data_IF_732199923845
#
_entry.id   IF_732199923845
#
_cell.length_a   1.000
_cell.length_b   1.000
_cell.length_c   1.000
_cell.angle_alpha   90.00
_cell.angle_beta   90.00
_cell.angle_gamma   90.00
#
_symmetry.space_group_name_H-M   'P 1'
#
loop_
_entity.id
_entity.type
_entity.pdbx_description
1 polymer ?
#
# COMPACT_ATOMS: atom_id res chain seq x y z
N UNK A 1 -9.89 21.17 9.27
CA UNK A 1 -9.63 20.90 10.80
C UNK A 1 -8.23 19.92 10.50
N UNK A 2 -7.11 20.01 10.55
CA UNK A 2 -5.99 19.16 9.94
C UNK A 2 -5.09 19.93 10.68
N UNK A 3 -4.08 19.28 11.77
CA UNK A 3 -3.26 19.66 12.64
C UNK A 3 -2.44 18.42 13.29
N UNK A 4 -3.37 17.51 13.73
CA UNK A 4 -3.03 15.79 14.89
C UNK A 4 -2.24 15.22 14.03
N UNK A 5 -0.87 15.84 13.38
CA UNK A 5 0.46 14.76 13.33
C UNK A 5 0.25 13.88 14.38
N UNK A 6 0.28 12.47 14.43
CA UNK A 6 0.43 11.93 15.64
C UNK A 6 2.09 12.20 15.61
N UNK A 7 2.58 12.74 16.85
CA UNK A 7 3.87 12.37 17.26
C UNK A 7 3.81 11.87 18.10
N UNK A 8 3.37 10.88 18.61
CA UNK A 8 3.57 9.73 19.20
C UNK A 8 3.75 8.13 17.98
N UNK A 9 3.98 8.52 16.92
CA UNK A 9 4.94 7.30 16.67
C UNK A 9 6.51 7.46 16.34
N UNK A 10 7.07 6.43 16.34
CA UNK A 10 8.26 6.15 15.98
C UNK A 10 8.44 6.25 14.55
N UNK A 11 9.83 6.76 14.31
CA UNK A 11 10.60 7.25 13.16
C UNK A 11 11.40 5.44 13.08
N UNK A 12 11.28 4.53 11.95
CA UNK A 12 11.83 4.11 11.14
C UNK A 12 13.00 4.30 10.37
N UNK A 13 12.95 5.88 10.13
CA UNK A 13 13.73 6.83 9.49
C UNK A 13 13.71 6.01 8.12
N UNK A 14 12.35 5.52 7.25
CA UNK A 14 12.19 5.53 6.12
C UNK A 14 10.98 6.69 5.28
N UNK A 15 11.85 6.65 4.21
CA UNK A 15 11.01 7.92 3.45
C UNK A 15 11.86 7.65 1.49
N UNK A 16 11.07 8.15 1.48
CA UNK A 16 11.46 7.91 -0.50
C UNK A 16 11.84 9.15 -1.18
N UNK A 17 12.69 8.97 -2.23
CA UNK A 17 12.76 10.62 -3.16
C UNK A 17 12.62 10.05 -4.22
N UNK A 18 11.74 11.32 -5.24
CA UNK A 18 11.22 11.06 -6.52
C UNK A 18 12.32 11.71 -7.48
N UNK A 19 12.60 10.85 -8.35
CA UNK A 19 13.61 11.31 -10.05
C UNK A 19 12.27 10.86 -11.05
N UNK A 20 11.76 11.93 -11.62
CA UNK A 20 10.97 11.69 -12.61
C UNK A 20 9.80 10.60 -12.19
N UNK A 21 9.66 9.43 -12.82
CA UNK A 21 8.71 8.48 -13.21
C UNK A 21 9.43 7.51 -11.83
N UNK A 22 10.56 7.79 -11.34
CA UNK A 22 11.14 6.87 -10.59
C UNK A 22 11.45 6.99 -9.34
N UNK A 23 11.04 6.20 -7.97
CA UNK A 23 10.71 6.21 -6.60
C UNK A 23 11.91 5.35 -6.52
N UNK A 24 13.04 6.03 -5.41
CA UNK A 24 13.73 5.15 -4.85
C UNK A 24 13.51 5.34 -3.17
N UNK A 25 13.56 4.16 -2.60
CA UNK A 25 13.12 4.07 -0.71
C UNK A 25 14.74 3.77 -0.28
N UNK A 26 14.80 4.69 0.89
CA UNK A 26 15.63 4.78 2.09
C UNK A 26 15.33 4.51 3.20
N UNK A 27 16.36 3.47 3.30
CA UNK A 27 17.94 3.47 3.33
C UNK A 27 18.27 2.13 2.38
N UNK A 28 17.12 1.73 1.78
CA UNK A 28 17.49 0.23 1.11
C UNK A 28 18.27 0.73 -0.24
N UNK A 29 17.66 2.12 -1.33
CA UNK A 29 18.03 2.05 -2.42
C UNK A 29 17.49 0.77 -3.47
N UNK A 30 16.41 0.19 -3.13
CA UNK A 30 15.47 0.05 -4.01
C UNK A 30 14.39 0.95 -4.92
N UNK A 31 14.62 0.38 -5.68
CA UNK A 31 13.70 1.16 -6.61
C UNK A 31 12.73 0.91 -7.91
N UNK A 32 11.62 1.75 -7.96
CA UNK A 32 10.63 1.25 -9.48
C UNK A 32 9.94 2.49 -9.73
N UNK A 33 9.48 2.01 -10.61
CA UNK A 33 8.58 3.20 -11.71
C UNK A 33 7.06 3.59 -11.27
N UNK A 34 6.50 4.41 -11.56
CA UNK A 34 4.95 4.53 -11.43
C UNK A 34 4.81 5.32 -12.40
N UNK A 35 3.11 4.71 -13.19
CA UNK A 35 3.11 5.24 -14.23
C UNK A 35 3.03 7.02 -14.97
N UNK A 36 3.02 7.19 -16.20
CA UNK A 36 2.93 8.89 -16.54
C UNK A 36 2.02 9.42 -16.01
N UNK A 37 1.00 9.19 -16.19
CA UNK A 37 -0.74 9.38 -15.62
C UNK A 37 -0.61 10.08 -14.41
N UNK A 38 0.12 9.36 -13.35
CA UNK A 38 0.01 9.94 -12.18
C UNK A 38 1.24 11.15 -12.02
N UNK A 39 1.80 11.43 -12.74
CA UNK A 39 3.03 12.02 -12.88
C UNK A 39 2.11 13.65 -13.57
N UNK A 40 1.20 13.08 -14.45
CA UNK A 40 0.62 14.31 -15.27
C UNK A 40 -0.98 14.96 -13.90
N UNK A 41 -1.20 13.68 -13.60
CA UNK A 41 -2.06 14.28 -12.29
C UNK A 41 -1.46 14.70 -11.09
N UNK A 42 -0.09 14.39 -10.67
CA UNK A 42 0.49 15.32 -9.96
C UNK A 42 1.08 17.02 -10.20
N UNK A 43 1.21 17.38 -11.59
CA UNK A 43 1.43 18.20 -11.97
C UNK A 43 0.40 19.20 -11.90
N UNK A 44 -1.15 18.81 -11.84
CA UNK A 44 -2.02 19.66 -11.73
C UNK A 44 -2.44 19.41 -10.05
N UNK A 45 -2.47 18.81 -9.21
CA UNK A 45 -2.99 18.59 -8.15
C UNK A 45 -1.81 18.20 -7.02
N UNK A 46 -0.85 17.93 -7.14
CA UNK A 46 0.26 17.81 -5.71
C UNK A 46 -0.29 17.09 -4.87
N UNK A 47 -0.96 16.28 -4.84
CA UNK A 47 -2.12 15.35 -3.94
C UNK A 47 -1.52 13.79 -3.83
N UNK A 48 -0.59 13.41 -4.64
CA UNK A 48 -0.85 11.92 -4.62
C UNK A 48 0.31 11.57 -4.69
N UNK A 49 1.77 12.39 -4.53
CA UNK A 49 2.70 11.50 -3.64
C UNK A 49 3.29 11.89 -2.55
N UNK A 50 3.11 11.17 -1.63
CA UNK A 50 3.75 11.21 -0.09
C UNK A 50 5.03 10.52 -0.30
N UNK A 51 6.13 11.45 0.51
CA UNK A 51 7.75 10.46 0.27
C UNK A 51 8.18 10.95 1.19
N UNK A 52 7.76 11.95 1.89
CA UNK A 52 8.86 12.56 3.39
C UNK A 52 8.11 12.01 4.66
N UNK A 53 8.56 11.70 5.52
CA UNK A 53 7.97 11.55 6.52
C UNK A 53 7.02 12.71 7.47
N UNK A 54 6.87 13.17 7.05
CA UNK A 54 5.78 14.84 7.09
C UNK A 54 4.70 14.16 6.36
N UNK A 55 4.70 13.82 4.97
CA UNK A 55 3.46 14.00 4.01
C UNK A 55 2.62 12.23 4.08
N UNK A 56 4.08 11.12 4.97
CA UNK A 56 3.25 10.28 5.27
C UNK A 56 2.20 9.88 6.12
N UNK A 57 3.03 10.74 7.35
CA UNK A 57 1.85 10.79 8.27
C UNK A 57 0.49 11.45 7.95
N UNK A 58 0.55 12.45 7.50
CA UNK A 58 -1.21 12.85 6.70
C UNK A 58 -2.22 11.77 5.43
N UNK A 59 -1.34 10.76 5.37
CA UNK A 59 -1.85 9.64 4.56
C UNK A 59 -2.45 8.28 5.66
N UNK A 60 -1.72 8.32 6.66
CA UNK A 60 -2.00 7.40 7.53
C UNK A 60 -3.51 6.76 7.64
N UNK A 61 -4.22 7.03 7.98
CA UNK A 61 -5.50 7.15 8.34
C UNK A 61 -6.36 6.95 6.73
N UNK A 62 -6.29 7.89 5.61
CA UNK A 62 -7.13 7.82 4.78
C UNK A 62 -8.34 9.01 5.41
N UNK A 63 -9.29 9.37 4.49
CA UNK A 63 -10.22 9.81 4.87
C UNK A 63 -11.70 9.53 4.02
N UNK A 64 -12.78 9.28 4.61
CA UNK A 64 -14.04 8.82 3.73
C UNK A 64 -13.91 6.89 4.03
N UNK A 65 -15.06 6.87 3.00
CA UNK A 65 -15.07 5.55 3.06
C UNK A 65 -14.42 4.73 3.00
N UNK A 66 -13.85 4.43 1.60
CA UNK A 66 -12.99 3.65 1.13
C UNK A 66 -11.80 3.50 1.64
N UNK A 67 -10.71 4.82 1.36
CA UNK A 67 -9.36 5.01 2.17
C UNK A 67 -9.20 4.67 3.63
N UNK A 68 -10.32 5.01 4.61
CA UNK A 68 -10.11 4.68 5.93
C UNK A 68 -10.56 3.40 6.34
N UNK A 69 -11.02 2.62 5.17
CA UNK A 69 -11.50 1.16 5.29
C UNK A 69 -9.81 0.55 4.76
N UNK A 70 -9.35 0.90 3.99
CA UNK A 70 -7.95 0.51 2.88
C UNK A 70 -7.07 0.51 3.83
N UNK A 71 -6.47 1.94 4.84
CA UNK A 71 -5.59 2.02 5.68
C UNK A 71 -6.04 1.17 7.24
N UNK A 72 -7.38 1.31 7.39
CA UNK A 72 -7.51 0.42 8.91
C UNK A 72 -6.54 -0.88 8.44
N UNK A 73 -6.73 -1.88 7.22
CA UNK A 73 -6.33 -3.25 6.83
C UNK A 73 -5.04 -3.20 7.12
N UNK A 74 -4.29 -1.88 5.76
CA UNK A 74 -2.94 -1.92 5.71
C UNK A 74 -2.60 -1.66 6.97
N UNK A 75 -2.62 -0.85 7.65
CA UNK A 75 -1.88 -0.20 9.05
C UNK A 75 -2.46 -1.35 10.46
N UNK A 76 -3.15 -2.56 9.89
CA UNK A 76 -2.92 -3.62 10.78
C UNK A 76 -2.05 -4.49 10.14
N UNK A 77 -1.97 -5.03 8.64
CA UNK A 77 -1.15 -5.97 8.42
C UNK A 77 0.51 -5.77 8.80
N UNK A 78 1.41 -3.84 8.84
CA UNK A 78 2.46 -3.96 8.60
C UNK A 78 2.53 -2.29 9.27
N UNK A 79 3.60 -2.45 9.98
CA UNK A 79 3.75 -1.21 10.99
C UNK A 79 4.15 -0.18 10.14
N UNK A 80 2.74 1.34 10.48
CA UNK A 80 3.01 2.53 9.08
C UNK A 80 4.26 2.88 9.19
N UNK A 81 5.35 3.36 10.46
CA UNK A 81 6.40 3.41 10.43
C UNK A 81 7.49 2.66 8.94
N UNK A 82 7.73 1.76 9.07
CA UNK A 82 7.98 0.66 7.91
C UNK A 82 7.91 1.68 6.32
N UNK A 83 6.67 2.41 6.15
CA UNK A 83 6.29 2.74 5.01
C UNK A 83 7.28 3.93 4.46
N UNK A 84 7.49 3.79 3.40
CA UNK A 84 8.71 4.63 2.76
C UNK A 84 8.04 5.79 1.80
N UNK A 85 6.82 5.60 1.25
CA UNK A 85 6.29 5.84 0.19
C UNK A 85 4.67 5.48 0.21
N UNK A 86 3.99 6.65 0.66
CA UNK A 86 2.57 6.18 -0.37
C UNK A 86 2.26 6.84 -1.53
N UNK A 87 1.84 6.62 -2.93
CA UNK A 87 1.82 7.09 -4.15
C UNK A 87 0.74 6.35 -4.52
N UNK A 88 -0.11 7.19 -5.72
CA UNK A 88 -1.26 6.74 -6.62
C UNK A 88 -1.80 7.45 -8.18
N UNK A 89 -2.68 6.99 -8.33
CA UNK A 89 -3.21 7.95 -9.25
C UNK A 89 -3.84 8.91 -9.04
N UNK A 90 -4.59 8.92 -7.88
CA UNK A 90 -5.06 10.43 -7.82
C UNK A 90 -4.78 10.85 -6.19
N UNK A 91 -5.26 11.32 -5.98
CA UNK A 91 -4.96 11.87 -4.18
C UNK A 91 -5.99 11.01 -2.95
N UNK A 92 -5.10 11.15 -1.94
CA UNK A 92 -5.72 10.58 -1.13
C UNK A 92 -6.36 10.91 0.25
N UNK A 93 -7.53 9.92 0.13
CA UNK A 93 -8.56 10.68 1.21
C UNK A 93 -9.92 11.35 0.41
N UNK A 94 -10.32 12.67 1.18
CA UNK A 94 -10.75 13.76 1.03
C UNK A 94 -10.24 14.57 -0.81
N UNK A 95 -9.42 13.87 -1.25
CA UNK A 95 -8.30 14.29 -2.37
C UNK A 95 -8.25 13.62 -3.53
N UNK A 96 -8.80 12.40 -3.32
CA UNK A 96 -9.46 11.16 -4.05
C UNK A 96 -10.60 11.48 -5.16
N UNK A 97 -10.70 11.40 -6.46
CA UNK A 97 -11.72 11.73 -7.17
C UNK A 97 -12.41 10.53 -8.03
N UNK A 98 -11.79 9.34 -7.50
CA UNK A 98 -12.52 7.55 -7.97
C UNK A 98 -12.10 6.94 -6.81
N UNK A 99 -13.07 5.80 -7.18
CA UNK A 99 -12.97 4.64 -6.20
C UNK A 99 -11.88 3.57 -6.75
N UNK A 100 -11.33 3.78 -8.32
CA UNK A 100 -10.85 2.81 -9.24
C UNK A 100 -9.84 3.07 -9.04
N UNK A 101 -8.71 4.67 -8.50
CA UNK A 101 -7.52 4.56 -8.92
C UNK A 101 -6.39 3.60 -7.90
N UNK A 102 -5.28 3.03 -8.32
CA UNK A 102 -4.57 2.62 -8.07
C UNK A 102 -3.85 3.32 -6.57
N UNK A 103 -3.69 2.78 -5.57
CA UNK A 103 -3.24 3.59 -4.48
C UNK A 103 -1.67 2.52 -4.10
N UNK A 104 -0.98 2.66 -3.96
CA UNK A 104 0.61 1.78 -3.60
C UNK A 104 0.90 2.51 -2.48
N UNK A 105 1.22 1.51 -1.33
CA UNK A 105 2.30 2.27 -0.19
C UNK A 105 3.16 1.30 -0.32
N UNK A 106 4.69 1.90 -0.58
CA UNK A 106 5.80 1.01 -0.70
C UNK A 106 6.04 0.80 1.29
N UNK A 107 6.34 0.04 1.49
CA UNK A 107 7.14 -0.52 2.92
C UNK A 107 8.85 -1.30 2.94
N UNK A 108 9.94 -1.00 3.57
CA UNK A 108 11.30 -1.51 3.72
C UNK A 108 11.21 -1.66 4.84
N UNK A 109 10.76 -3.23 5.25
CA UNK A 109 10.83 -3.90 6.31
C UNK A 109 12.00 -4.96 6.72
N UNK A 110 12.09 -4.91 7.76
CA UNK A 110 13.44 -6.20 8.55
C UNK A 110 12.49 -7.46 8.49
N UNK A 111 11.41 -7.41 8.70
CA UNK A 111 10.42 -8.66 8.86
C UNK A 111 11.21 -9.85 7.73
N UNK A 112 10.78 -10.90 8.19
CA UNK A 112 11.27 -11.76 6.72
C UNK A 112 9.24 -12.03 5.65
N UNK A 113 9.63 -12.40 4.65
CA UNK A 113 8.71 -12.58 3.70
C UNK A 113 7.21 -13.35 4.46
N UNK A 114 7.58 -14.70 4.90
CA UNK A 114 7.05 -15.42 6.03
C UNK A 114 6.11 -14.48 7.32
N UNK A 115 7.12 -13.78 7.76
CA UNK A 115 6.62 -12.99 8.78
C UNK A 115 5.55 -11.66 8.33
N UNK A 116 6.12 -11.43 7.31
CA UNK A 116 4.94 -10.41 6.85
C UNK A 116 3.64 -10.70 6.35
N UNK A 117 3.42 -12.06 5.85
CA UNK A 117 2.41 -12.61 5.08
C UNK A 117 1.66 -13.26 6.16
N UNK A 118 2.23 -13.83 7.49
CA UNK A 118 1.77 -14.38 8.88
C UNK A 118 0.73 -12.93 9.38
N UNK A 119 1.38 -11.50 8.95
CA UNK A 119 0.64 -10.61 9.85
C UNK A 119 -0.87 -9.92 8.88
N UNK A 120 -0.51 -10.15 7.67
CA UNK A 120 -1.56 -9.95 6.33
C UNK A 120 -2.38 -10.56 6.49
N UNK A 121 -2.35 -12.06 7.00
CA UNK A 121 -3.08 -13.04 7.40
C UNK A 121 -3.88 -13.07 8.51
N UNK A 122 -3.08 -12.83 10.25
CA UNK A 122 -3.80 -13.18 10.88
C UNK A 122 -4.22 -11.34 12.01
N UNK A 123 -4.09 -10.10 10.77
CA UNK A 123 -3.74 -8.89 11.77
C UNK A 123 -4.71 -8.32 10.63
N UNK A 124 -4.39 -8.30 9.43
CA UNK A 124 -4.98 -7.18 8.63
C UNK A 124 -6.32 -8.02 8.26
N UNK A 125 -6.04 -9.14 7.71
CA UNK A 125 -7.76 -10.17 7.50
C UNK A 125 -8.55 -10.02 8.54
N UNK A 126 -8.12 -10.06 9.75
CA UNK A 126 -9.17 -10.01 11.10
C UNK A 126 -9.74 -8.75 10.67
N UNK A 127 -9.07 -7.43 10.40
CA UNK A 127 -9.61 -6.02 10.10
C UNK A 127 -10.69 -6.25 8.92
N UNK A 128 -10.15 -7.04 7.82
CA UNK A 128 -11.16 -6.81 6.87
C UNK A 128 -12.47 -7.81 7.07
N UNK A 129 -12.45 -9.05 7.69
CA UNK A 129 -13.54 -10.01 8.30
C UNK A 129 -14.06 -8.59 9.17
N UNK A 130 -13.78 -8.05 10.20
CA UNK A 130 -14.42 -7.05 10.95
C UNK A 130 -15.28 -5.78 9.92
N UNK A 131 -14.75 -5.41 9.07
CA UNK A 131 -15.45 -4.52 7.75
C UNK A 131 -16.78 -5.82 7.09
N UNK A 132 -16.35 -7.03 6.63
CA UNK A 132 -17.35 -7.62 5.93
C UNK A 132 -18.37 -7.98 7.18
N UNK A 133 -18.03 -8.58 8.21
CA UNK A 133 -19.57 -8.33 9.41
C UNK A 133 -20.17 -7.56 9.48
N UNK A 134 -20.10 -6.41 9.34
CA UNK A 134 -20.63 -5.17 9.49
C UNK A 134 -21.39 -4.39 8.58
N UNK A 135 -21.21 -5.51 6.74
CA UNK A 135 -22.13 -5.47 5.55
C UNK A 135 -23.40 -5.65 6.34
N UNK A 136 -23.88 -4.78 5.25
CA UNK A 136 -25.67 -4.62 5.24
C UNK A 136 -26.45 -4.46 3.57
N UNK A 137 -27.08 -4.36 3.29
CA UNK A 137 -27.84 -4.52 1.93
C UNK A 137 -27.27 -5.73 0.70
N UNK A 138 -26.61 -5.46 -0.97
CA UNK A 138 -26.82 -6.06 -1.42
C UNK A 138 -25.71 -7.05 -0.73
N UNK A 139 -24.44 -6.32 -0.54
CA UNK A 139 -23.44 -7.27 0.04
C UNK A 139 -23.69 -8.30 1.24
N UNK A 140 -24.72 -7.89 2.17
CA UNK A 140 -25.04 -8.64 3.36
C UNK A 140 -24.88 -10.51 3.41
N UNK A 141 -23.68 -10.63 3.96
CA UNK A 141 -23.60 -12.62 3.99
C UNK A 141 -22.12 -12.79 2.90
N UNK A 142 -21.63 -11.91 1.99
CA UNK A 142 -20.53 -11.95 1.85
C UNK A 142 -19.39 -12.24 2.95
N UNK A 143 -18.35 -12.89 2.30
CA UNK A 143 -17.03 -13.08 3.42
C UNK A 143 -16.02 -12.01 2.57
N UNK A 144 -15.08 -11.57 3.55
CA UNK A 144 -13.70 -11.56 3.34
C UNK A 144 -13.02 -12.79 3.11
N UNK A 145 -12.28 -12.48 1.96
CA UNK A 145 -11.43 -13.65 1.37
C UNK A 145 -9.90 -13.18 2.04
N UNK A 146 -8.77 -14.30 1.71
CA UNK A 146 -7.50 -14.63 2.01
C UNK A 146 -6.94 -15.51 0.80
N UNK A 147 -5.91 -15.02 0.45
CA UNK A 147 -5.26 -15.91 -0.68
C UNK A 147 -3.55 -15.50 -0.36
N UNK A 148 -2.76 -16.81 -0.78
CA UNK A 148 -1.41 -16.66 -0.39
C UNK A 148 -0.67 -17.26 -1.86
N UNK A 149 -0.02 -16.82 -2.45
CA UNK A 149 0.53 -17.56 -3.92
C UNK A 149 2.02 -17.02 -3.83
N UNK A 150 2.59 -17.29 -4.84
CA UNK A 150 4.13 -17.30 -5.49
C UNK A 150 4.16 -16.57 -6.46
N UNK A 151 4.44 -15.66 -7.04
CA UNK A 151 3.96 -14.70 -8.60
C UNK A 151 5.60 -14.61 -9.04
N UNK A 152 6.29 -14.96 -9.80
CA UNK A 152 7.72 -15.17 -10.04
C UNK A 152 8.28 -14.89 -9.39
N UNK A 153 9.37 -13.46 -8.69
CA UNK A 153 9.84 -13.34 -7.90
C UNK A 153 8.92 -12.95 -6.54
N UNK A 154 8.25 -12.88 -6.23
CA UNK A 154 6.99 -12.51 -5.35
C UNK A 154 6.31 -13.43 -4.27
N UNK A 155 6.57 -12.91 -3.24
CA UNK A 155 5.65 -13.84 -2.25
C UNK A 155 4.24 -12.91 -2.18
N UNK A 156 3.35 -13.16 -2.53
CA UNK A 156 1.61 -12.26 -2.59
C UNK A 156 0.94 -13.32 -1.65
N UNK A 157 0.52 -12.15 -0.83
CA UNK A 157 -1.14 -12.23 -0.62
C UNK A 157 -2.12 -11.21 -0.68
N UNK A 158 -3.31 -11.55 -1.03
CA UNK A 158 -3.87 -10.62 -1.16
C UNK A 158 -5.49 -11.09 0.33
N UNK A 159 -5.70 -9.98 0.46
CA UNK A 159 -7.36 -9.63 0.77
C UNK A 159 -7.92 -9.59 0.06
N UNK A 160 -9.14 -9.53 0.27
CA UNK A 160 -10.88 -9.22 -0.63
C UNK A 160 -11.61 -9.37 0.32
N UNK A 161 -12.50 -8.31 0.04
CA UNK A 161 -13.65 -7.87 1.26
C UNK A 161 -14.87 -7.27 0.53
N UNK A 162 -16.05 -7.79 0.85
CA UNK A 162 -16.93 -6.52 0.41
C UNK A 162 -17.26 -5.12 1.09
N UNK A 163 -17.01 -4.60 0.30
CA UNK A 163 -16.73 -2.71 0.73
C UNK A 163 -18.09 -2.20 1.27
N UNK A 164 -18.29 -1.52 2.54
CA UNK A 164 -19.40 -0.95 2.75
C UNK A 164 -20.53 -0.61 2.16
N UNK A 165 -20.30 -0.36 0.60
CA UNK A 165 -21.34 0.68 -0.50
C UNK A 165 -21.96 -0.12 -1.23
N UNK A 166 -23.32 -0.13 -1.29
CA UNK A 166 -24.17 -0.37 -1.61
C UNK A 166 -24.16 -0.11 -3.17
N UNK A 167 -23.88 1.01 -3.34
CA UNK A 167 -23.81 1.08 -5.19
C UNK A 167 -22.63 0.52 -5.90
N UNK A 168 -21.75 -0.01 -5.25
CA UNK A 168 -20.55 -1.38 -5.95
C UNK A 168 -21.22 -2.59 -5.39
N UNK A 169 -20.99 -3.24 -6.98
CA UNK A 169 -21.11 -4.83 -6.36
C UNK A 169 -19.93 -6.01 -6.65
N UNK A 170 -18.87 -5.25 -5.90
CA UNK A 170 -17.86 -5.62 -6.38
C UNK A 170 -16.53 -6.11 -5.23
N UNK A 171 -15.75 -7.13 -4.91
CA UNK A 171 -14.97 -6.97 -3.48
C UNK A 171 -13.89 -6.25 -3.62
N UNK A 172 -13.32 -5.24 -3.04
CA UNK A 172 -12.56 -4.55 -2.73
C UNK A 172 -10.68 -5.73 -2.38
N UNK A 173 -9.83 -5.30 -3.45
CA UNK A 173 -8.72 -5.82 -3.15
C UNK A 173 -7.51 -5.18 -2.57
N UNK A 174 -7.01 -5.90 -1.80
CA UNK A 174 -5.85 -5.35 -1.45
C UNK A 174 -4.55 -6.40 -1.24
N UNK A 175 -3.50 -6.40 -2.12
CA UNK A 175 -2.79 -7.05 -3.11
C UNK A 175 -1.24 -6.85 -2.24
N UNK A 176 -0.80 -7.85 -1.51
CA UNK A 176 1.07 -7.53 -0.98
C UNK A 176 1.67 -8.37 -1.31
N UNK A 177 2.80 -7.43 -2.07
CA UNK A 177 3.34 -8.35 -2.86
C UNK A 177 5.32 -7.58 -2.22
N UNK A 178 5.69 -9.05 -1.97
CA UNK A 178 7.01 -9.07 -0.83
C UNK A 178 8.00 -9.88 -1.86
N UNK A 179 9.50 -8.67 -1.39
CA UNK A 179 10.56 -8.87 -2.27
C UNK A 179 11.60 -8.89 -1.70
N UNK A 180 12.46 -10.18 -1.75
CA UNK A 180 13.43 -9.68 -0.88
C UNK A 180 14.86 -8.77 -1.14
N UNK A 181 15.64 -7.84 -0.86
CA UNK A 181 16.57 -7.07 -0.95
C UNK A 181 17.71 -6.86 -0.37
N UNK A 182 18.39 -7.88 0.56
CA UNK A 182 19.28 -7.87 1.49
C UNK A 182 18.73 -7.92 2.78
N UNK A 183 19.40 -6.87 3.61
CA UNK A 183 18.92 -6.43 4.39
C UNK A 183 18.23 -6.08 4.79
N UNK A 184 17.08 -5.09 3.60
CA UNK A 184 15.86 -5.31 4.17
C UNK A 184 14.74 -5.88 3.00
N UNK A 185 13.21 -5.79 3.35
CA UNK A 185 12.33 -6.62 2.06
C UNK A 185 11.38 -5.10 1.76
N UNK A 186 11.29 -5.25 0.32
CA UNK A 186 10.52 -4.39 0.05
C UNK A 186 8.90 -5.08 0.29
N UNK A 187 8.33 -4.23 0.50
CA UNK A 187 6.64 -4.98 0.52
C UNK A 187 5.67 -3.71 -0.25
N UNK A 188 5.55 -4.11 -1.84
CA UNK A 188 4.44 -3.30 -2.32
C UNK A 188 2.85 -3.74 -1.97
N UNK A 189 2.36 -2.47 -1.60
CA UNK A 189 0.60 -2.88 -1.32
C UNK A 189 -0.18 -2.31 -2.40
N UNK A 190 -0.77 -2.70 -3.16
CA UNK A 190 -1.55 -2.27 -3.55
C UNK A 190 -2.90 -2.06 -3.35
N UNK A 191 -3.46 -1.25 -3.42
CA UNK A 191 -4.96 -0.91 -2.90
C UNK A 191 -5.87 -0.53 -4.32
N UNK A 192 -7.39 -0.93 -4.09
CA UNK A 192 -7.87 -0.12 -5.81
C UNK A 192 -7.49 -1.22 -6.72
N UNK A 193 -8.24 -1.03 -8.33
CA UNK A 193 -7.95 -2.08 -9.04
C UNK A 193 -7.00 -1.34 -10.13
N UNK A 194 -6.96 -0.03 -10.55
CA UNK A 194 -6.19 1.07 -10.94
C UNK A 194 -6.55 0.40 -12.49
N UNK A 195 -5.97 1.18 -13.94
CA UNK A 195 -5.81 0.59 -14.87
C UNK A 195 -5.53 -0.45 -15.43
N UNK A 196 -5.52 -1.66 -16.05
CA UNK A 196 -5.26 -2.56 -16.70
C UNK A 196 -3.76 -2.39 -16.80
N UNK A 197 -2.86 -3.34 -16.31
CA UNK A 197 -1.51 -3.68 -16.08
C UNK A 197 -0.84 -2.79 -15.42
N UNK A 198 -1.65 -1.53 -14.35
CA UNK A 198 -0.39 -0.29 -13.87
C UNK A 198 0.12 -1.24 -12.43
N UNK A 199 -0.40 -2.27 -11.67
CA UNK A 199 0.31 -2.62 -10.83
C UNK A 199 1.10 -3.77 -11.43
N UNK A 200 0.99 -4.68 -12.43
CA UNK A 200 2.10 -5.58 -13.10
C UNK A 200 3.48 -4.69 -13.59
N UNK A 201 3.02 -3.13 -14.11
CA UNK A 201 4.12 -2.20 -14.55
C UNK A 201 4.73 -2.18 -13.58
N UNK A 202 4.05 -1.47 -12.22
CA UNK A 202 5.55 -1.07 -11.03
C UNK A 202 5.97 -2.34 -10.76
N UNK A 203 5.04 -3.35 -10.73
CA UNK A 203 6.13 -4.77 -9.94
C UNK A 203 7.23 -5.46 -10.75
N UNK A 204 6.90 -5.00 -11.92
CA UNK A 204 8.05 -5.22 -13.91
C UNK A 204 9.18 -4.29 -13.51
N UNK A 205 9.05 -2.91 -12.74
CA UNK A 205 10.20 -2.31 -12.86
C UNK A 205 11.05 -1.93 -11.87
N UNK A 206 10.66 -2.86 -10.39
CA UNK A 206 11.51 -3.07 -9.20
C UNK A 206 12.73 -3.59 -9.50
N UNK A 207 13.69 -2.76 -9.15
CA UNK A 207 15.21 -2.72 -9.41
C UNK A 207 15.87 -2.74 -7.53
N UNK A 208 16.27 -4.12 -7.17
CA UNK A 208 16.91 -4.25 -6.17
C UNK A 208 18.52 -4.53 -6.29
N UNK A 209 18.62 -3.36 -5.78
CA UNK A 209 20.76 -2.96 -5.88
C UNK A 209 21.45 -4.30 -5.46
N UNK A 210 21.87 -4.98 -5.97
CA UNK A 210 23.15 -5.54 -5.71
C UNK A 210 23.56 -5.82 -4.10
N UNK A 211 23.36 -6.50 -3.27
CA UNK A 211 23.64 -6.41 -2.11
C UNK A 211 25.18 -6.10 -2.00
N UNK A 212 26.00 -5.56 -0.88
CA UNK A 212 27.41 -5.76 -1.17
C UNK A 212 26.91 -6.87 0.21
N UNK A 213 27.95 -7.89 -0.50
CA UNK A 213 27.63 -9.43 0.36
C UNK A 213 28.05 -9.19 1.92
N UNK A 214 27.34 -9.38 2.73
CA UNK A 214 27.50 -8.80 4.27
C UNK A 214 28.61 -10.03 4.51
N UNK A 215 29.62 -9.65 4.69
CA UNK A 215 30.65 -10.53 5.37
C UNK A 215 30.78 -10.56 6.53
N UNK A 216 30.31 -11.36 6.61
CA UNK A 216 29.85 -12.22 8.45
C UNK A 216 31.42 -11.54 9.39
#
# INVERSE_FOLDING_TARGET
MYEQIDLRLGDAGRYATRNDRTIELHPSKITFQVPQSWLDWDKQFHNNFHLSHRELRRVRIGHGKWDSEYAAVVNASLPFEECAAHVGGEGWGWQGVSLGDLQVRAYISQLSSEEVLSRVKKQGFAVAQGVAARQSGFAQGEKAGFSASSEQNWQHGKITYPPWYGDYGGPAPIDFYVKDGGKYRLVLVFMGWGLSGEAASILNSVVVPAGEAMTD
#
